data_IF_377907625214
#
_entry.id   IF_377907625214
#
_cell.length_a   1.000
_cell.length_b   1.000
_cell.length_c   1.000
_cell.angle_alpha   90.00
_cell.angle_beta   90.00
_cell.angle_gamma   90.00
#
_symmetry.space_group_name_H-M   'P 1'
#
loop_
_entity.id
_entity.type
_entity.pdbx_description
1 polymer ?
#
# COMPACT_ATOMS: atom_id res chain seq x y z
N UNK A 1 -10.15 -4.38 0.73
CA UNK A 1 -9.51 -3.87 -1.04
C UNK A 1 -10.40 -4.18 -1.31
N UNK A 2 -10.85 -5.29 -1.74
CA UNK A 2 -12.12 -4.98 -2.68
C UNK A 2 -13.54 -4.60 -2.87
N UNK A 3 -13.73 -4.55 -1.59
CA UNK A 3 -14.51 -2.85 -1.84
C UNK A 3 -13.97 -1.69 -2.49
N UNK A 4 -13.19 -1.53 -2.18
CA UNK A 4 -12.26 -0.10 -2.84
C UNK A 4 -11.94 -0.40 -4.49
N UNK A 5 -11.54 -1.73 -4.75
CA UNK A 5 -11.42 -1.97 -6.20
C UNK A 5 -12.97 -1.97 -6.71
N UNK A 6 -13.57 -2.37 -6.26
CA UNK A 6 -15.09 -2.19 -7.05
C UNK A 6 -15.84 -1.28 -7.17
N UNK A 7 -15.06 -0.11 -5.86
CA UNK A 7 -16.21 1.57 -6.02
C UNK A 7 -15.25 2.24 -7.10
N UNK A 8 -14.32 2.02 -7.65
CA UNK A 8 -13.73 3.03 -9.16
C UNK A 8 -13.90 2.96 -10.21
N UNK A 9 -14.26 3.57 -10.90
CA UNK A 9 -13.98 3.29 -12.50
C UNK A 9 -12.35 3.71 -12.88
N UNK A 10 -11.65 4.48 -12.26
CA UNK A 10 -10.17 4.94 -12.48
C UNK A 10 -9.37 3.60 -12.69
N UNK A 11 -8.81 3.20 -13.90
CA UNK A 11 -7.88 2.17 -13.87
C UNK A 11 -6.91 1.60 -12.43
N UNK A 12 -6.78 0.62 -12.39
CA UNK A 12 -6.00 0.43 -10.78
C UNK A 12 -4.57 -0.76 -10.70
N UNK A 13 -3.79 -0.10 -10.77
CA UNK A 13 -2.79 -0.78 -10.38
C UNK A 13 -2.29 -1.04 -8.66
N UNK A 14 -2.45 -2.99 -8.84
CA UNK A 14 -2.50 -3.72 -7.91
C UNK A 14 -0.85 -4.33 -7.35
N UNK A 15 -0.49 -3.92 -6.57
CA UNK A 15 0.83 -4.73 -6.43
C UNK A 15 0.66 -5.86 -5.45
N UNK A 16 0.77 -6.94 -5.63
CA UNK A 16 0.23 -8.00 -4.64
C UNK A 16 1.77 -8.53 -3.94
N UNK A 17 2.28 -7.94 -3.08
CA UNK A 17 3.41 -8.47 -2.55
C UNK A 17 3.19 -9.83 -1.07
N UNK A 18 1.91 -10.45 -0.85
CA UNK A 18 1.52 -11.27 -0.08
C UNK A 18 0.77 -12.11 -1.01
N UNK A 19 1.08 -12.23 -1.96
CA UNK A 19 0.20 -13.39 -3.09
C UNK A 19 -1.03 -13.67 -2.92
N UNK A 20 -1.82 -12.83 -2.09
CA UNK A 20 -3.58 -13.39 -1.32
C UNK A 20 -4.22 -12.70 -2.05
N UNK A 21 -4.38 -11.41 -2.69
CA UNK A 21 -5.40 -11.23 -3.51
C UNK A 21 -5.48 -11.81 -4.54
N UNK A 22 -4.27 -12.25 -5.58
CA UNK A 22 -4.10 -12.92 -6.57
C UNK A 22 -4.54 -14.37 -6.68
N UNK A 23 -4.47 -14.65 -5.11
CA UNK A 23 -4.71 -16.48 -4.96
C UNK A 23 -6.41 -16.49 -4.98
N UNK A 24 -6.45 -15.31 -4.12
CA UNK A 24 -7.95 -15.16 -4.53
C UNK A 24 -9.21 -14.84 -5.97
N UNK A 25 -7.96 -14.07 -6.87
CA UNK A 25 -8.66 -13.88 -8.05
C UNK A 25 -8.56 -15.38 -8.81
N UNK A 26 -7.32 -16.21 -8.97
CA UNK A 26 -6.71 -17.25 -9.53
C UNK A 26 -8.03 -18.78 -9.27
N UNK A 27 -8.34 -18.48 -7.99
CA UNK A 27 -9.04 -19.38 -7.19
C UNK A 27 -10.59 -19.45 -7.66
N UNK A 28 -10.94 -18.09 -8.27
CA UNK A 28 -12.39 -17.62 -8.69
C UNK A 28 -13.06 -17.39 -7.74
N UNK A 29 -12.48 -17.17 -6.54
CA UNK A 29 -13.25 -16.55 -4.95
C UNK A 29 -13.73 -14.99 -5.27
N UNK A 30 -12.73 -14.27 -6.15
CA UNK A 30 -13.22 -13.31 -6.30
C UNK A 30 -12.95 -12.75 -8.02
N UNK A 31 -13.61 -11.97 -8.83
CA UNK A 31 -13.76 -11.66 -10.24
C UNK A 31 -13.05 -10.79 -10.04
N UNK A 32 -12.04 -10.83 -11.18
CA UNK A 32 -11.18 -9.83 -11.07
C UNK A 32 -11.90 -8.84 -12.50
N UNK A 33 -11.65 -7.38 -11.83
CA UNK A 33 -12.25 -6.12 -12.40
C UNK A 33 -11.54 -6.19 -13.92
N UNK A 34 -12.49 -5.66 -14.71
CA UNK A 34 -11.43 -5.58 -16.39
C UNK A 34 -10.42 -4.21 -15.86
N UNK A 35 -10.61 -3.21 -15.70
CA UNK A 35 -9.45 -2.06 -14.86
C UNK A 35 -8.19 -2.36 -14.23
N UNK A 36 -8.43 -3.91 -13.50
CA UNK A 36 -7.10 -3.92 -12.66
C UNK A 36 -6.53 -4.89 -13.19
N UNK A 37 -4.75 -4.22 -13.42
CA UNK A 37 -3.76 -4.67 -13.20
C UNK A 37 -2.85 -5.15 -12.23
N UNK A 38 -2.73 -6.60 -11.98
CA UNK A 38 -2.41 -7.09 -10.89
C UNK A 38 -0.97 -7.33 -11.32
N UNK A 39 0.38 -6.60 -10.54
CA UNK A 39 1.46 -7.19 -10.57
C UNK A 39 1.76 -7.77 -9.40
N UNK A 40 2.99 -9.29 -8.77
CA UNK A 40 3.64 -9.70 -8.38
C UNK A 40 4.86 -9.86 -8.29
N UNK A 41 5.67 -8.63 -7.67
CA UNK A 41 6.88 -8.59 -7.52
C UNK A 41 7.91 -9.57 -7.03
N UNK A 42 8.64 -10.39 -7.66
CA UNK A 42 9.75 -10.86 -6.69
C UNK A 42 11.08 -9.98 -6.12
N UNK A 43 12.08 -10.70 -5.88
CA UNK A 43 13.30 -10.37 -5.59
C UNK A 43 14.26 -10.22 -6.58
N UNK A 44 13.58 -10.91 -7.53
CA UNK A 44 14.30 -10.50 -9.17
C UNK A 44 14.03 -9.61 -10.20
N UNK A 45 12.66 -9.83 -10.11
CA UNK A 45 12.17 -8.66 -11.21
C UNK A 45 11.53 -7.47 -10.51
N UNK A 46 11.57 -7.19 -9.35
CA UNK A 46 10.73 -5.97 -8.90
C UNK A 46 11.38 -4.75 -9.27
N UNK A 47 13.06 -3.99 -9.77
CA UNK A 47 13.09 -3.27 -10.37
C UNK A 47 13.07 -2.98 -11.86
N UNK A 48 12.55 -4.03 -12.66
CA UNK A 48 11.92 -3.94 -14.11
C UNK A 48 10.45 -3.71 -13.74
N UNK A 49 9.62 -4.64 -12.86
CA UNK A 49 8.36 -4.19 -12.65
C UNK A 49 7.61 -2.82 -11.87
N UNK A 50 8.73 -2.05 -11.26
CA UNK A 50 8.02 -0.80 -10.41
C UNK A 50 9.07 0.03 -11.54
N UNK A 51 9.70 0.04 -12.38
CA UNK A 51 9.92 0.70 -13.82
C UNK A 51 8.49 1.12 -14.41
N UNK A 52 8.04 -0.05 -14.81
CA UNK A 52 6.87 -0.07 -15.53
C UNK A 52 5.60 0.55 -14.97
N UNK A 53 5.74 0.63 -13.48
CA UNK A 53 4.40 1.04 -12.96
C UNK A 53 4.92 2.36 -12.69
N UNK A 54 6.42 3.10 -12.70
CA UNK A 54 6.30 4.45 -12.76
C UNK A 54 5.52 4.79 -14.19
N UNK A 55 6.29 4.28 -14.84
CA UNK A 55 6.19 4.60 -16.62
C UNK A 55 4.18 4.33 -16.94
N UNK A 56 3.92 3.49 -16.15
CA UNK A 56 2.40 4.13 -16.75
C UNK A 56 1.47 4.79 -15.91
N UNK A 57 2.12 5.06 -14.19
CA UNK A 57 1.38 6.14 -13.70
C UNK A 57 1.98 7.60 -13.65
N UNK A 58 2.89 8.02 -14.47
CA UNK A 58 3.42 8.96 -14.75
C UNK A 58 2.59 9.48 -16.62
N UNK A 59 1.93 8.93 -16.95
CA UNK A 59 1.32 9.69 -17.88
C UNK A 59 -0.12 9.71 -17.87
N UNK A 60 -0.55 8.43 -16.74
CA UNK A 60 -2.56 8.49 -16.29
C UNK A 60 -3.06 8.48 -15.26
N UNK A 61 -4.21 8.64 -14.58
CA UNK A 61 -4.76 9.24 -13.48
C UNK A 61 -4.86 7.17 -13.15
N UNK A 62 -4.36 6.75 -12.24
CA UNK A 62 -4.30 5.59 -11.80
C UNK A 62 -5.22 5.45 -9.91
N UNK A 63 -5.45 4.60 -9.72
CA UNK A 63 -5.46 4.32 -8.35
C UNK A 63 -4.38 3.05 -7.96
N UNK A 64 -3.48 3.65 -7.25
CA UNK A 64 -2.15 2.59 -6.80
C UNK A 64 -2.83 2.08 -5.64
N UNK A 65 -2.36 0.48 -5.81
CA UNK A 65 -2.55 0.07 -4.14
C UNK A 65 -1.53 -0.87 -3.95
N UNK A 66 -0.78 -1.05 -3.18
CA UNK A 66 0.54 -1.96 -2.74
C UNK A 66 -0.50 -2.74 -1.20
N UNK A 67 -0.37 -3.99 -1.35
CA UNK A 67 -0.79 -4.53 -0.64
C UNK A 67 0.52 -5.84 -0.09
N UNK A 68 1.31 -5.92 0.63
CA UNK A 68 1.58 -5.21 1.87
C UNK A 68 2.81 -4.49 2.12
N UNK A 69 2.40 -3.33 2.85
CA UNK A 69 4.01 -2.68 3.09
C UNK A 69 4.60 -3.42 3.77
N UNK A 70 4.68 -4.58 4.58
CA UNK A 70 4.91 -5.44 5.46
C UNK A 70 5.44 -6.89 4.29
N UNK A 71 5.07 -7.36 3.25
CA UNK A 71 5.49 -7.97 2.40
C UNK A 71 6.62 -7.25 1.58
N UNK A 72 6.41 -6.05 0.90
CA UNK A 72 7.52 -5.68 0.67
C UNK A 72 8.87 -5.78 1.43
N UNK A 73 8.54 -5.57 2.61
CA UNK A 73 10.01 -5.58 3.79
C UNK A 73 10.52 -7.01 3.81
N UNK A 74 9.54 -7.92 4.26
CA UNK A 74 10.18 -9.31 3.91
C UNK A 74 10.71 -9.76 2.23
N UNK A 75 10.35 -9.14 1.39
CA UNK A 75 11.23 -9.17 -0.01
C UNK A 75 12.49 -9.17 0.24
N UNK A 76 12.89 -7.98 0.98
CA UNK A 76 14.60 -7.20 1.29
C UNK A 76 14.57 -7.08 2.79
N UNK A 77 16.00 -8.24 3.00
CA UNK A 77 15.96 -8.26 4.52
C UNK A 77 16.69 -7.72 4.94
N UNK A 78 17.75 -5.91 4.01
CA UNK A 78 18.61 -5.47 4.62
C UNK A 78 17.89 -4.10 4.88
N UNK A 79 18.86 -3.11 5.59
CA UNK A 79 18.48 -1.35 5.66
C UNK A 79 18.58 -0.73 4.10
N UNK A 80 19.44 -1.28 3.40
CA UNK A 80 19.41 -0.53 1.81
C UNK A 80 18.17 -0.46 0.90
N UNK A 81 17.43 -1.99 1.31
CA UNK A 81 16.29 -2.25 0.69
C UNK A 81 15.31 -1.28 1.06
N UNK A 82 15.40 -1.05 2.82
CA UNK A 82 14.25 -0.30 3.07
C UNK A 82 13.93 0.85 3.00
N UNK A 83 15.37 1.92 2.42
CA UNK A 83 15.56 2.84 1.99
C UNK A 83 15.09 2.91 0.60
N UNK A 84 15.72 2.02 -0.07
CA UNK A 84 15.11 2.05 -1.25
C UNK A 84 13.56 2.12 -1.75
N UNK A 85 13.23 0.91 -0.89
CA UNK A 85 11.33 0.63 -0.65
C UNK A 85 11.04 2.20 -0.37
N UNK A 86 11.31 2.87 0.68
CA UNK A 86 10.53 4.09 0.99
C UNK A 86 10.65 5.36 -0.45
N UNK A 87 11.79 5.05 -0.73
CA UNK A 87 12.49 5.91 -1.91
C UNK A 87 11.54 5.80 -3.07
N UNK A 88 11.23 4.57 -3.37
CA UNK A 88 9.74 4.10 -4.31
C UNK A 88 8.46 4.66 -4.33
N UNK A 89 8.09 4.49 -2.76
CA UNK A 89 6.74 4.83 -2.44
C UNK A 89 6.87 6.27 -2.20
N UNK A 90 7.86 6.90 -2.21
CA UNK A 90 7.52 8.73 -1.94
C UNK A 90 7.56 8.83 -3.39
N UNK A 91 7.83 8.46 -4.20
CA UNK A 91 8.45 8.23 -5.61
C UNK A 91 6.71 8.45 -6.66
N UNK A 92 6.26 7.19 -6.29
CA UNK A 92 5.10 6.97 -7.02
C UNK A 92 3.98 8.50 -5.63
N UNK A 93 3.96 8.22 -4.67
CA UNK A 93 3.40 9.34 -4.35
C UNK A 93 3.67 10.87 -4.53
N UNK A 94 4.24 11.25 -5.62
CA UNK A 94 4.75 12.15 -5.65
C UNK A 94 4.36 12.39 -7.34
N UNK A 95 4.40 11.14 -7.91
CA UNK A 95 4.14 11.69 -9.38
C UNK A 95 2.53 11.13 -9.67
N UNK A 96 2.11 10.53 -8.57
CA UNK A 96 0.58 10.54 -8.22
C UNK A 96 -0.27 11.78 -7.94
N UNK A 97 0.26 12.27 -6.76
CA UNK A 97 0.66 14.07 -6.58
C UNK A 97 0.20 14.83 -7.90
N UNK A 98 0.80 14.71 -8.98
CA UNK A 98 1.14 15.31 -10.18
C UNK A 98 0.16 15.13 -11.01
N UNK A 99 -0.17 13.70 -11.68
CA UNK A 99 -1.56 13.34 -11.99
C UNK A 99 -2.72 13.00 -11.63
N UNK A 100 -2.63 13.39 -10.51
CA UNK A 100 -3.71 13.07 -9.43
C UNK A 100 -4.41 12.02 -8.99
N UNK A 101 -3.31 10.82 -9.15
CA UNK A 101 -3.60 9.48 -8.85
C UNK A 101 -3.67 9.37 -7.62
N UNK A 102 -4.18 8.30 -7.25
CA UNK A 102 -4.16 7.68 -5.55
C UNK A 102 -2.96 6.92 -5.55
N UNK A 103 -2.48 7.00 -4.46
CA UNK A 103 -1.90 5.36 -3.74
C UNK A 103 -2.07 5.64 -2.20
N UNK A 104 -2.81 4.07 -2.37
CA UNK A 104 -3.19 3.27 -1.55
C UNK A 104 -1.66 2.05 -0.89
N UNK A 105 -1.96 2.18 0.39
CA UNK A 105 -0.35 1.43 1.33
C UNK A 105 -1.23 0.64 2.14
N UNK A 106 -1.25 -0.68 2.31
CA UNK A 106 -1.59 -1.72 3.61
C UNK A 106 -0.81 -2.00 4.13
N UNK A 107 -0.66 -2.21 5.61
CA UNK A 107 -0.10 -2.50 6.63
C UNK A 107 -0.52 -3.21 8.12
N UNK A 108 0.26 -3.87 8.71
CA UNK A 108 0.12 -4.16 9.93
C UNK A 108 -0.47 -2.68 10.94
N UNK A 109 -0.65 -2.82 12.12
CA UNK A 109 -0.87 -2.94 13.26
C UNK A 109 -1.08 -2.91 13.98
N UNK A 110 -0.02 -2.58 15.46
CA UNK A 110 0.01 -2.93 16.45
C UNK A 110 -0.32 -2.50 18.05
N UNK A 111 -0.82 -3.07 18.55
CA UNK A 111 -1.59 -2.29 20.05
C UNK A 111 -0.23 -1.85 20.66
N UNK A 112 0.13 -0.90 21.08
CA UNK A 112 0.84 0.04 22.33
C UNK A 112 0.39 0.23 23.58
N UNK A 113 0.93 -0.16 24.93
CA UNK A 113 0.28 0.50 25.87
C UNK A 113 0.15 1.79 26.41
N UNK A 114 0.19 2.76 25.93
CA UNK A 114 0.32 4.00 25.72
C UNK A 114 -0.24 4.83 24.94
N UNK A 115 -0.07 4.22 23.51
CA UNK A 115 -0.26 4.99 22.03
C UNK A 115 -1.28 4.41 21.51
N UNK A 116 -2.22 3.33 21.92
CA UNK A 116 -3.45 2.72 20.84
C UNK A 116 -2.93 1.95 20.16
N UNK A 117 -3.85 1.84 18.88
CA UNK A 117 -3.35 1.46 17.75
C UNK A 117 -2.01 2.30 16.88
N UNK A 118 -1.19 1.45 16.61
CA UNK A 118 -0.34 2.39 15.67
C UNK A 118 -0.01 1.86 14.65
N UNK A 119 0.16 2.16 13.33
CA UNK A 119 1.21 0.92 12.32
C UNK A 119 2.43 0.85 12.43
N UNK A 120 2.49 -0.69 11.75
CA UNK A 120 3.62 -1.27 12.42
C UNK A 120 4.30 -2.18 11.41
N UNK A 121 5.01 -0.99 10.45
CA UNK A 121 6.08 -1.75 9.51
C UNK A 121 7.23 -2.05 9.95
N UNK A 122 6.91 -3.19 10.65
CA UNK A 122 8.49 -4.02 11.03
C UNK A 122 9.32 -3.21 11.69
N UNK A 123 9.16 -2.62 12.74
CA UNK A 123 10.14 -1.16 13.04
C UNK A 123 10.60 -0.53 12.18
N UNK A 124 10.18 -0.51 11.28
CA UNK A 124 10.90 0.65 10.15
C UNK A 124 10.05 1.82 10.00
N UNK A 125 10.21 3.31 9.72
CA UNK A 125 9.28 4.51 9.84
C UNK A 125 8.90 4.74 8.07
N UNK A 126 7.26 4.86 7.84
CA UNK A 126 6.96 4.81 6.64
C UNK A 126 6.93 7.01 6.65
N UNK A 127 7.49 7.35 5.89
CA UNK A 127 7.41 8.42 5.54
C UNK A 127 6.28 9.36 5.28
N UNK A 128 5.97 9.91 5.81
CA UNK A 128 4.59 10.40 5.42
C UNK A 128 4.82 12.34 5.04
N UNK A 129 3.70 12.30 4.13
CA UNK A 129 3.85 14.29 4.01
C UNK A 129 2.39 14.95 4.26
N UNK A 130 2.10 15.91 4.11
CA UNK A 130 1.17 16.74 4.45
C UNK A 130 -0.26 16.12 4.04
N UNK A 131 0.11 15.21 2.74
CA UNK A 131 -1.32 14.24 2.15
C UNK A 131 -1.76 12.96 2.83
N UNK A 132 -0.46 12.69 3.27
CA UNK A 132 -0.71 11.20 3.72
C UNK A 132 -1.88 11.35 5.27
N UNK A 133 -2.97 10.62 4.64
CA UNK A 133 -4.18 10.13 5.67
C UNK A 133 -3.84 8.65 6.64
N UNK A 134 -3.76 8.24 7.20
CA UNK A 134 -3.19 6.56 8.12
C UNK A 134 -4.88 6.40 8.72
N UNK A 135 -5.46 5.44 7.82
CA UNK A 135 -6.65 5.02 8.82
C UNK A 135 -6.38 3.57 9.43
N UNK A 136 -7.08 3.35 10.41
CA UNK A 136 -7.16 1.95 11.16
C UNK A 136 -8.64 1.28 10.74
N UNK A 137 -8.29 0.07 9.92
CA UNK A 137 -9.45 -0.66 9.89
C UNK A 137 -9.94 -2.12 10.63
N UNK A 138 -10.97 -1.99 11.37
CA UNK A 138 -11.18 -2.54 12.22
C UNK A 138 -12.55 -4.07 11.67
N UNK A 139 -12.49 -5.45 11.81
CA UNK A 139 -13.32 -5.91 11.76
C UNK A 139 -13.97 -6.64 13.00
N UNK A 140 -15.48 -5.96 12.84
CA UNK A 140 -16.26 -6.11 13.49
C UNK A 140 -17.31 -7.67 12.94
N UNK A 141 -17.86 -8.44 13.96
CA UNK A 141 -18.87 -9.27 13.95
C UNK A 141 -19.90 -9.02 12.55
N UNK A 142 -20.46 -7.87 12.31
CA UNK A 142 -21.29 -7.28 10.92
C UNK A 142 -21.24 -6.56 10.33
N UNK A 143 -20.02 -5.99 10.75
CA UNK A 143 -19.31 -4.46 9.78
C UNK A 143 -17.72 -4.24 9.95
N UNK A 144 -17.40 -3.46 8.75
CA UNK A 144 -16.00 -2.76 8.86
C UNK A 144 -15.59 -1.61 9.32
N UNK A 145 -15.27 -1.30 10.70
CA UNK A 145 -14.74 0.20 10.86
C UNK A 145 -13.88 0.29 10.44
N UNK A 146 -13.68 2.00 9.84
CA UNK A 146 -13.10 2.66 9.79
C UNK A 146 -12.62 4.14 10.53
N UNK A 147 -11.48 4.26 10.85
CA UNK A 147 -11.46 5.23 11.84
C UNK A 147 -9.69 5.85 11.25
N UNK A 148 -9.36 7.29 11.50
CA UNK A 148 -8.10 7.59 11.23
C UNK A 148 -7.55 7.40 12.72
N UNK A 149 -6.32 7.23 12.55
CA UNK A 149 -4.76 7.20 13.16
C UNK A 149 -4.51 8.30 13.42
N UNK A 150 -5.18 9.00 14.55
CA UNK A 150 -4.34 10.47 14.95
C UNK A 150 -3.00 10.42 15.29
N UNK A 151 -1.61 10.28 15.04
CA UNK A 151 -0.42 9.77 15.70
C UNK A 151 -0.16 11.56 16.45
N UNK A 152 -0.20 11.03 17.51
CA UNK A 152 0.14 11.82 18.37
C UNK A 152 1.84 12.16 17.74
N UNK A 153 2.37 13.31 17.77
CA UNK A 153 3.46 13.47 17.14
C UNK A 153 4.29 13.47 18.64
N UNK A 154 5.19 12.62 19.00
CA UNK A 154 6.10 12.62 20.24
C UNK A 154 6.98 13.85 20.17
N UNK A 155 6.15 14.95 21.11
CA UNK A 155 7.70 16.27 20.84
C UNK A 155 8.41 15.14 21.28
N UNK A 156 9.57 15.24 20.79
CA UNK A 156 10.74 14.94 21.18
C UNK A 156 11.27 16.17 22.10
N UNK A 157 11.33 15.90 23.25
CA UNK A 157 12.06 16.59 24.27
C UNK A 157 13.63 16.48 23.79
#
# INVERSE_FOLDING_TARGET
>A
LDKLINSTEDPIIFIDMDLLYTGYVESKMIQKKENLTIFCPDKVDWEEKFSEIISKVSKDRFLVIIDSFNGIYNLFDDLESAIFINSCVMLLSSIGNHVKSSVVITGMARKKENDGWVLSPGGRHVIKSEKTGVYFLKKTKNDLVISTLEQTDGKRK
#
